data_IF_436838339696
#
_entry.id   IF_436838339696
#
_cell.length_a   1.000
_cell.length_b   1.000
_cell.length_c   1.000
_cell.angle_alpha   90.00
_cell.angle_beta   90.00
_cell.angle_gamma   90.00
#
_symmetry.space_group_name_H-M   'P 1'
#
loop_
_entity.id
_entity.type
_entity.pdbx_description
1 polymer ?
#
# COMPACT_ATOMS: atom_id res chain seq x y z
N UNK A 1 -3.92 -7.78 -66.02
CA UNK A 1 -4.40 -7.21 -64.46
C UNK A 1 -5.40 -6.28 -64.48
N UNK A 2 -6.85 -6.48 -63.90
CA UNK A 2 -7.23 -5.05 -63.54
C UNK A 2 -7.14 -4.14 -63.11
N UNK A 3 -6.81 -2.92 -63.14
CA UNK A 3 -6.45 -1.92 -62.36
C UNK A 3 -7.05 -1.73 -60.97
N UNK A 4 -8.34 -2.37 -60.56
CA UNK A 4 -8.87 -2.09 -59.43
C UNK A 4 -8.40 -3.45 -58.69
N UNK A 5 -7.67 -4.13 -58.64
CA UNK A 5 -7.00 -5.49 -58.21
C UNK A 5 -6.06 -4.78 -57.56
N UNK A 6 -4.86 -3.94 -58.30
CA UNK A 6 -3.89 -3.14 -58.18
C UNK A 6 -4.56 -1.72 -56.63
N UNK A 7 -6.06 -0.95 -57.12
CA UNK A 7 -5.97 0.23 -56.52
C UNK A 7 -6.05 -0.58 -54.71
N UNK A 8 -6.84 -1.61 -55.04
CA UNK A 8 -7.26 -1.62 -52.75
C UNK A 8 -5.93 -1.93 -52.07
N UNK A 9 -4.85 -3.21 -52.85
CA UNK A 9 -3.75 -2.78 -51.70
C UNK A 9 -2.84 -1.37 -51.78
N UNK A 10 -2.77 -0.55 -52.61
CA UNK A 10 -2.43 0.76 -52.74
C UNK A 10 -2.88 1.73 -51.98
N UNK A 11 -4.42 1.50 -51.91
CA UNK A 11 -5.07 2.38 -50.99
C UNK A 11 -4.55 2.01 -49.28
N UNK A 12 -4.49 0.71 -49.09
CA UNK A 12 -4.38 0.54 -47.96
C UNK A 12 -2.79 0.74 -47.38
N UNK A 13 -2.00 0.83 -48.14
CA UNK A 13 -0.90 0.88 -47.74
C UNK A 13 -0.98 2.64 -47.73
N UNK A 14 -1.41 3.34 -48.27
CA UNK A 14 -1.46 4.88 -48.62
C UNK A 14 -1.97 5.43 -47.40
N UNK A 15 -3.30 4.69 -46.58
CA UNK A 15 -3.60 5.19 -45.48
C UNK A 15 -2.69 4.20 -44.53
N UNK A 16 -2.23 3.32 -44.41
CA UNK A 16 -1.34 3.10 -43.53
C UNK A 16 -0.05 3.96 -43.14
N UNK A 17 0.17 4.34 -44.35
CA UNK A 17 1.54 5.65 -44.16
C UNK A 17 0.87 6.76 -43.77
N UNK A 18 -0.16 7.26 -43.75
CA UNK A 18 -0.93 8.11 -43.52
C UNK A 18 -1.01 8.48 -42.16
N UNK A 19 -1.50 7.26 -41.21
CA UNK A 19 -1.41 6.81 -39.96
C UNK A 19 -0.30 7.01 -39.27
N UNK A 20 0.65 5.86 -39.81
CA UNK A 20 2.08 6.05 -38.66
C UNK A 20 2.77 7.49 -38.90
N UNK A 21 2.65 8.11 -40.06
CA UNK A 21 2.77 9.67 -40.91
C UNK A 21 2.24 10.30 -39.40
N UNK A 22 1.32 10.71 -39.45
CA UNK A 22 0.50 10.80 -37.77
C UNK A 22 1.10 10.79 -36.55
N UNK A 23 1.34 9.65 -36.17
CA UNK A 23 1.61 8.86 -35.17
C UNK A 23 3.16 9.16 -35.07
N UNK A 24 3.99 9.59 -35.91
CA UNK A 24 5.75 10.39 -35.94
C UNK A 24 5.20 11.91 -35.87
N UNK A 25 4.91 12.06 -36.08
CA UNK A 25 4.36 13.69 -35.85
C UNK A 25 4.19 14.05 -34.91
N UNK A 26 3.00 13.35 -34.37
CA UNK A 26 2.60 13.72 -33.00
C UNK A 26 3.40 13.17 -31.66
N UNK A 27 5.16 12.94 -32.05
CA UNK A 27 5.83 12.16 -31.00
C UNK A 27 5.66 11.13 -30.81
N UNK A 28 4.92 9.75 -31.52
CA UNK A 28 5.44 8.35 -31.78
C UNK A 28 6.16 7.86 -31.77
N UNK A 29 7.45 8.64 -32.61
CA UNK A 29 8.57 8.20 -32.20
C UNK A 29 9.59 8.57 -31.37
N UNK A 30 9.08 9.50 -30.42
CA UNK A 30 10.03 10.00 -29.09
C UNK A 30 9.85 9.79 -28.05
N UNK A 31 9.27 8.56 -27.70
CA UNK A 31 8.82 7.79 -26.63
C UNK A 31 10.04 7.97 -26.05
N UNK A 32 10.55 8.89 -24.92
CA UNK A 32 11.13 8.31 -23.57
C UNK A 32 10.53 8.40 -22.56
N UNK A 33 11.11 6.84 -22.06
CA UNK A 33 9.97 6.59 -20.42
C UNK A 33 10.32 7.63 -19.61
N UNK A 34 9.83 7.84 -18.73
CA UNK A 34 10.11 8.88 -17.52
C UNK A 34 10.78 7.66 -16.82
N UNK A 35 11.95 8.58 -16.02
CA UNK A 35 12.64 7.68 -15.28
C UNK A 35 11.60 7.44 -13.72
N UNK A 36 12.05 6.17 -13.20
CA UNK A 36 11.37 6.12 -12.37
C UNK A 36 11.74 7.45 -11.22
N UNK A 37 10.75 7.11 -10.16
CA UNK A 37 11.46 7.81 -9.16
C UNK A 37 12.52 7.31 -7.99
N UNK A 38 12.99 8.68 -7.52
CA UNK A 38 14.07 8.11 -6.69
C UNK A 38 13.58 7.48 -5.59
N UNK A 39 13.55 5.94 -4.77
CA UNK A 39 12.45 5.72 -3.92
C UNK A 39 13.44 5.89 -2.63
N UNK A 40 14.74 6.42 -2.99
CA UNK A 40 15.55 6.61 -1.77
C UNK A 40 14.97 8.54 -1.38
N UNK A 41 14.53 9.21 -2.31
CA UNK A 41 14.07 10.51 -2.14
C UNK A 41 12.78 10.99 -0.93
N UNK A 42 13.04 11.69 -0.34
CA UNK A 42 11.98 12.01 0.54
C UNK A 42 10.68 12.84 -0.07
N UNK A 43 9.46 12.26 0.11
CA UNK A 43 8.45 13.23 -0.85
C UNK A 43 7.37 12.80 0.17
N UNK A 44 5.94 13.41 -0.21
CA UNK A 44 4.94 13.74 0.50
C UNK A 44 4.55 12.73 0.15
N UNK A 45 3.28 12.24 0.28
CA UNK A 45 2.91 11.03 -0.12
C UNK A 45 1.75 11.59 0.51
N UNK A 46 0.48 11.89 -0.92
CA UNK A 46 -1.29 11.97 -0.81
C UNK A 46 -1.91 10.89 -0.79
N UNK A 47 -2.51 11.20 0.01
CA UNK A 47 -3.60 9.70 0.10
C UNK A 47 -5.00 10.52 -0.46
N UNK A 48 -5.20 9.28 -1.62
CA UNK A 48 -6.89 9.55 -2.15
C UNK A 48 -8.00 9.25 -1.36
N UNK A 49 -7.91 8.44 -0.01
CA UNK A 49 -8.77 8.13 0.69
C UNK A 49 -8.64 9.26 2.01
N UNK A 50 -10.05 8.60 2.78
CA UNK A 50 -10.03 9.18 4.17
C UNK A 50 -9.89 7.90 5.61
N UNK A 51 -9.31 8.19 6.41
CA UNK A 51 -9.25 7.42 7.59
C UNK A 51 -8.64 6.24 7.37
N UNK A 52 -9.03 4.79 8.04
CA UNK A 52 -8.15 3.90 7.62
C UNK A 52 -7.47 3.72 6.85
N UNK A 53 -8.15 3.80 5.31
CA UNK A 53 -7.89 3.57 3.97
C UNK A 53 -7.04 4.35 3.69
N UNK A 54 -6.71 5.63 4.14
CA UNK A 54 -6.17 6.78 3.81
C UNK A 54 -4.61 6.33 4.84
N UNK A 55 -4.62 5.96 5.82
CA UNK A 55 -3.50 5.52 6.52
C UNK A 55 -2.91 4.30 5.84
N UNK A 56 -3.56 3.37 5.26
CA UNK A 56 -2.87 2.08 4.58
C UNK A 56 -2.28 2.33 3.56
N UNK A 57 -3.06 3.59 2.36
CA UNK A 57 -2.01 3.69 0.99
C UNK A 57 -1.38 4.39 1.46
N UNK A 58 -0.57 5.44 2.42
CA UNK A 58 0.46 5.78 2.73
C UNK A 58 1.10 4.97 3.46
N UNK A 59 1.38 4.32 4.09
CA UNK A 59 1.74 3.63 5.15
C UNK A 59 2.40 2.18 3.64
N UNK A 60 1.56 1.70 3.37
CA UNK A 60 2.33 0.87 2.09
C UNK A 60 3.21 1.23 1.20
N UNK A 61 2.53 3.06 0.70
CA UNK A 61 3.31 3.12 -0.68
C UNK A 61 4.46 4.33 0.24
N UNK A 62 4.85 4.44 1.52
CA UNK A 62 6.36 4.68 1.73
C UNK A 62 7.03 3.42 2.15
N UNK A 63 6.17 2.49 2.75
CA UNK A 63 7.14 1.13 3.27
C UNK A 63 7.58 0.45 1.82
N UNK A 64 6.86 0.52 0.49
CA UNK A 64 7.54 0.44 -0.64
C UNK A 64 8.59 0.76 -1.06
N UNK A 65 8.57 2.47 -0.76
CA UNK A 65 9.79 3.23 -0.96
C UNK A 65 10.87 3.08 -0.50
N UNK A 66 10.94 2.60 1.15
CA UNK A 66 12.04 2.49 1.71
C UNK A 66 12.89 1.14 1.62
N UNK A 67 11.62 0.06 1.03
CA UNK A 67 12.25 -1.58 0.69
C UNK A 67 13.12 -1.45 -0.78
N UNK A 68 12.56 -0.65 -1.46
CA UNK A 68 12.82 -0.63 -2.72
C UNK A 68 14.16 0.03 -2.79
N UNK A 69 14.76 1.18 -1.63
CA UNK A 69 15.68 2.21 -1.29
C UNK A 69 16.65 1.05 -0.71
N UNK A 70 16.36 0.16 0.33
CA UNK A 70 17.22 -1.23 0.71
C UNK A 70 17.84 -1.96 -0.14
N UNK A 71 17.06 -2.44 -1.26
CA UNK A 71 17.03 -2.87 -2.39
C UNK A 71 18.14 -2.20 -3.89
N UNK A 72 18.15 -1.17 -3.86
CA UNK A 72 18.65 -0.23 -4.98
C UNK A 72 18.23 -0.79 -5.95
N UNK A 73 16.74 -0.87 -6.29
CA UNK A 73 15.63 -0.90 -6.93
C UNK A 73 14.55 0.47 -7.11
N UNK A 74 14.10 0.64 -8.06
CA UNK A 74 13.00 1.65 -8.04
C UNK A 74 11.50 0.94 -7.57
N UNK A 75 10.72 1.75 -6.98
CA UNK A 75 9.85 0.89 -6.41
C UNK A 75 8.67 0.11 -7.47
N UNK A 76 8.44 0.90 -8.55
CA UNK A 76 8.02 -0.28 -9.84
C UNK A 76 8.56 -1.09 -10.20
N UNK A 77 9.65 -1.47 -10.06
CA UNK A 77 10.66 -2.54 -10.46
C UNK A 77 10.57 -3.56 -9.48
N UNK A 78 10.56 -3.19 -8.16
CA UNK A 78 9.80 -3.90 -6.68
C UNK A 78 8.33 -4.50 -7.11
N UNK A 79 7.55 -3.58 -7.28
CA UNK A 79 6.25 -4.14 -7.75
C UNK A 79 6.07 -5.23 -8.11
N UNK A 80 7.20 -4.69 -10.12
CA UNK A 80 7.14 -5.69 -10.85
C UNK A 80 7.23 -7.20 -10.33
N UNK A 81 8.73 -7.32 -9.46
CA UNK A 81 9.72 -8.63 -9.06
C UNK A 81 8.04 -9.26 -8.12
N UNK A 82 7.82 -8.45 -6.99
CA UNK A 82 6.44 -8.96 -6.21
C UNK A 82 5.57 -9.55 -7.15
N UNK A 83 5.02 -8.86 -8.04
CA UNK A 83 4.10 -9.34 -8.47
C UNK A 83 3.91 -10.44 -9.70
N UNK A 84 5.08 -10.85 -9.94
CA UNK A 84 6.05 -12.07 -11.15
C UNK A 84 6.43 -12.57 -10.22
N UNK A 85 6.73 -13.03 -8.93
CA UNK A 85 7.75 -13.89 -8.38
C UNK A 85 6.76 -15.07 -7.91
N UNK A 86 6.75 -16.12 -8.05
CA UNK A 86 6.05 -16.98 -7.51
C UNK A 86 6.61 -17.31 -5.92
N UNK A 87 7.62 -16.97 -5.17
CA UNK A 87 7.72 -16.29 -4.23
C UNK A 87 9.10 -15.65 -4.12
N UNK A 88 8.78 -14.68 -3.01
CA UNK A 88 9.44 -13.66 -2.90
C UNK A 88 10.84 -14.14 -2.13
N UNK A 89 11.81 -13.39 -2.11
CA UNK A 89 13.22 -13.49 -1.81
C UNK A 89 12.98 -13.35 -0.40
N UNK A 90 14.00 -13.84 0.30
CA UNK A 90 14.43 -13.42 2.12
C UNK A 90 14.50 -12.29 1.82
N UNK A 91 15.32 -11.26 1.22
CA UNK A 91 15.66 -10.05 0.91
C UNK A 91 14.38 -8.92 0.61
N UNK A 92 13.61 -9.36 0.18
CA UNK A 92 12.61 -8.62 -0.37
C UNK A 92 11.56 -8.73 0.45
N UNK A 93 11.94 -9.91 1.24
CA UNK A 93 10.63 -9.91 2.49
C UNK A 93 10.86 -9.01 3.72
N UNK A 94 12.31 -8.91 4.24
CA UNK A 94 12.74 -8.17 5.37
C UNK A 94 13.02 -6.74 4.72
N UNK A 95 13.20 -6.17 3.30
CA UNK A 95 13.27 -5.55 3.24
C UNK A 95 11.34 -4.64 3.30
N UNK A 96 10.85 -5.38 2.86
CA UNK A 96 9.40 -4.91 3.15
C UNK A 96 9.24 -4.61 4.66
N UNK A 97 9.16 -5.67 5.21
CA UNK A 97 8.91 -6.00 6.76
C UNK A 97 9.40 -4.52 7.67
N UNK A 98 10.90 -4.37 7.13
CA UNK A 98 11.73 -3.24 7.74
C UNK A 98 10.88 -2.20 7.30
N UNK A 99 10.85 -1.57 5.78
CA UNK A 99 10.53 -0.71 4.93
C UNK A 99 8.79 -0.38 5.95
N UNK A 100 8.36 -1.24 5.62
CA UNK A 100 6.56 -1.02 6.90
C UNK A 100 7.05 -0.15 7.99
N UNK A 101 8.02 -0.95 8.42
CA UNK A 101 8.55 -0.36 10.30
C UNK A 101 9.14 1.24 10.39
N UNK A 102 9.82 1.39 8.98
CA UNK A 102 10.01 2.73 9.26
C UNK A 102 9.06 3.19 8.69
N UNK A 103 8.03 3.03 7.71
CA UNK A 103 7.26 3.81 7.28
C UNK A 103 5.89 4.45 8.48
N UNK A 104 5.76 3.60 9.63
CA UNK A 104 5.09 4.12 10.90
C UNK A 104 5.92 5.11 11.40
N UNK A 105 7.39 4.74 11.78
CA UNK A 105 8.39 5.57 12.37
C UNK A 105 8.29 7.05 11.76
N UNK A 106 8.23 7.11 10.12
CA UNK A 106 8.49 8.38 9.57
C UNK A 106 6.98 9.03 9.70
N UNK A 107 6.41 8.40 9.45
CA UNK A 107 4.52 8.91 9.88
C UNK A 107 4.30 9.76 11.22
N UNK A 108 4.88 9.21 12.29
CA UNK A 108 4.59 9.39 13.10
C UNK A 108 6.06 11.04 13.88
N UNK A 109 7.02 10.93 13.25
CA UNK A 109 7.82 11.63 13.05
C UNK A 109 7.55 12.88 12.15
N UNK A 110 6.65 12.89 10.99
CA UNK A 110 6.03 14.04 10.26
C UNK A 110 4.59 14.13 10.88
N UNK A 111 4.25 13.33 12.19
CA UNK A 111 2.75 14.21 12.68
C UNK A 111 2.04 13.48 11.65
N UNK A 112 1.62 12.45 11.01
CA UNK A 112 0.78 12.02 10.29
C UNK A 112 0.12 10.97 10.58
N UNK A 113 0.48 10.45 11.57
CA UNK A 113 -0.48 9.30 12.14
C UNK A 113 -1.43 9.84 13.05
N UNK A 114 -3.06 8.94 12.88
CA UNK A 114 -4.33 9.66 13.45
C UNK A 114 -3.92 8.58 14.83
N UNK A 115 -4.75 9.05 15.72
CA UNK A 115 -4.75 8.82 16.98
C UNK A 115 -5.72 7.48 16.99
N UNK A 116 -5.37 6.62 18.11
CA UNK A 116 -6.20 5.08 17.67
C UNK A 116 -7.85 5.57 17.64
N UNK A 117 -8.47 6.51 18.65
CA UNK A 117 -9.46 6.77 18.71
C UNK A 117 -10.18 7.24 17.72
N UNK A 118 -9.20 7.87 16.39
CA UNK A 118 -9.98 8.10 15.04
C UNK A 118 -10.29 6.88 14.09
N UNK A 119 -9.40 5.87 14.78
CA UNK A 119 -9.26 4.67 13.31
C UNK A 119 -10.31 3.82 14.32
N UNK A 120 -10.62 3.84 15.82
CA UNK A 120 -12.02 3.04 16.34
C UNK A 120 -13.37 3.27 15.48
N UNK A 121 -12.99 5.01 15.40
CA UNK A 121 -14.31 5.30 14.47
C UNK A 121 -14.82 4.60 13.62
N UNK A 122 -13.74 4.52 12.12
CA UNK A 122 -13.90 4.32 11.07
C UNK A 122 -14.05 2.78 11.10
N UNK A 123 -13.46 2.41 12.21
CA UNK A 123 -13.48 0.74 12.23
C UNK A 123 -15.11 0.02 12.98
N UNK A 124 -15.39 0.94 13.28
CA UNK A 124 -17.03 0.72 14.33
C UNK A 124 -18.15 1.02 12.94
N UNK A 125 -17.62 2.10 11.73
CA UNK A 125 -18.89 2.33 10.79
C UNK A 125 -18.34 1.09 9.94
N UNK A 126 -17.47 0.39 9.93
CA UNK A 126 -17.12 -1.15 9.27
C UNK A 126 -17.86 -2.16 9.93
N UNK A 127 -17.82 -2.22 10.74
CA UNK A 127 -18.17 -3.34 11.34
C UNK A 127 -19.54 -3.77 11.61
N UNK A 128 -20.52 -4.68 11.61
CA UNK A 128 -21.40 -4.89 11.62
C UNK A 128 -22.02 -5.64 12.85
N UNK A 129 -21.52 -4.68 13.61
CA UNK A 129 -22.10 -4.62 15.39
C UNK A 129 -23.26 -4.10 15.28
N UNK A 130 -24.22 -4.38 16.75
CA UNK A 130 -25.82 -4.26 16.66
C UNK A 130 -25.05 -2.63 17.34
N UNK A 131 -26.28 -1.82 17.06
CA UNK A 131 -26.53 -0.24 17.34
C UNK A 131 -26.04 0.11 18.58
N UNK A 132 -26.78 -0.91 19.44
CA UNK A 132 -26.44 -0.25 21.06
C UNK A 132 -24.74 -0.91 21.49
N UNK A 133 -24.21 -1.75 20.72
CA UNK A 133 -22.84 -1.84 21.36
C UNK A 133 -22.27 -0.41 20.47
N UNK A 134 -22.08 -0.50 19.24
CA UNK A 134 -21.43 0.54 18.78
C UNK A 134 -21.59 2.06 19.60
N UNK A 135 -23.02 2.16 19.97
CA UNK A 135 -23.12 3.45 20.96
C UNK A 135 -22.35 3.55 22.39
N UNK A 136 -21.93 1.94 22.55
CA UNK A 136 -21.42 1.80 23.56
C UNK A 136 -19.91 1.98 23.96
N UNK A 137 -19.46 1.91 22.94
CA UNK A 137 -17.84 1.81 22.60
C UNK A 137 -17.66 3.69 21.95
N UNK A 138 -18.38 3.81 21.55
CA UNK A 138 -18.46 5.65 21.29
C UNK A 138 -18.52 5.88 22.22
N UNK A 139 -19.44 5.75 23.59
CA UNK A 139 -19.30 6.50 24.48
C UNK A 139 -17.68 6.47 25.58
N UNK A 140 -16.73 5.46 25.09
CA UNK A 140 -15.18 5.64 25.56
C UNK A 140 -14.48 6.90 25.31
N UNK A 141 -14.21 8.04 26.08
CA UNK A 141 -13.43 9.13 25.61
C UNK A 141 -12.65 8.59 25.02
N UNK A 142 -12.25 9.81 23.51
CA UNK A 142 -10.80 9.62 22.91
C UNK A 142 -9.43 9.48 23.64
N UNK A 143 -9.41 10.40 24.98
CA UNK A 143 -8.05 10.42 25.60
C UNK A 143 -7.92 8.88 26.26
N UNK A 144 -9.30 8.20 26.32
CA UNK A 144 -8.95 6.94 27.25
C UNK A 144 -8.22 6.11 26.32
N UNK A 145 -8.83 5.75 24.91
CA UNK A 145 -8.22 5.27 23.75
C UNK A 145 -6.95 5.39 23.16
N UNK A 146 -6.75 6.63 23.00
CA UNK A 146 -5.24 7.12 23.02
C UNK A 146 -4.22 7.02 23.96
N UNK A 147 -5.00 7.04 25.41
CA UNK A 147 -4.21 6.65 26.53
C UNK A 147 -3.96 5.39 26.83
N UNK A 148 -4.57 4.38 25.64
CA UNK A 148 -4.48 3.08 26.51
C UNK A 148 -3.85 2.43 24.89
N UNK A 149 -3.58 2.62 23.85
CA UNK A 149 -3.19 2.53 22.30
C UNK A 149 -2.74 3.31 21.97
N UNK A 150 -1.34 3.52 21.84
CA UNK A 150 -0.43 4.18 20.92
C UNK A 150 -0.20 3.49 19.45
N UNK A 151 -0.73 4.49 18.50
CA UNK A 151 -1.03 3.90 17.16
C UNK A 151 0.15 3.38 16.47
N UNK A 152 1.23 3.64 16.64
CA UNK A 152 2.58 3.45 15.87
C UNK A 152 2.66 2.61 16.57
N UNK A 153 2.48 2.22 17.83
CA UNK A 153 3.72 0.75 18.76
C UNK A 153 2.33 -0.75 18.60
N UNK A 154 1.41 -0.30 18.16
CA UNK A 154 0.33 -1.00 17.45
C UNK A 154 0.31 -1.75 16.17
N UNK A 155 1.32 -0.71 15.23
CA UNK A 155 1.30 -0.86 13.68
C UNK A 155 2.57 -1.81 13.63
N UNK A 156 3.94 -1.23 14.65
CA UNK A 156 4.90 -1.84 14.33
C UNK A 156 5.22 -3.15 14.47
N UNK A 157 4.42 -3.67 15.70
CA UNK A 157 3.96 -5.02 16.66
C UNK A 157 3.15 -5.71 15.36
N UNK A 158 2.52 -5.11 14.97
CA UNK A 158 1.36 -5.49 14.06
C UNK A 158 2.60 -6.13 12.63
N UNK A 159 3.17 -4.98 12.38
CA UNK A 159 4.07 -5.31 11.39
C UNK A 159 5.41 -6.80 11.50
N UNK A 160 5.74 -6.92 12.51
CA UNK A 160 6.61 -7.67 13.18
C UNK A 160 6.06 -8.68 13.63
N UNK A 161 4.86 -9.19 13.64
CA UNK A 161 4.40 -10.47 13.81
C UNK A 161 3.32 -11.31 12.71
N UNK A 162 3.24 -10.40 11.88
CA UNK A 162 2.94 -10.43 10.91
C UNK A 162 4.06 -11.62 9.90
N UNK A 163 3.95 -13.10 9.21
CA UNK A 163 4.54 -13.69 7.83
C UNK A 163 3.89 -13.17 6.74
N UNK A 164 4.90 -12.41 6.17
CA UNK A 164 5.29 -11.29 5.46
C UNK A 164 5.45 -11.95 3.95
N UNK A 165 5.82 -13.63 3.93
CA UNK A 165 6.08 -14.45 2.92
C UNK A 165 4.86 -15.18 2.39
N UNK A 166 4.55 -15.35 3.87
CA UNK A 166 2.46 -15.92 3.66
C UNK A 166 1.60 -14.92 2.57
N UNK A 167 1.89 -13.65 3.48
CA UNK A 167 1.00 -12.50 2.76
C UNK A 167 1.08 -12.17 1.59
N UNK A 168 2.61 -12.23 0.57
CA UNK A 168 3.06 -11.79 -0.68
C UNK A 168 2.20 -12.82 -1.01
N UNK A 169 2.83 -14.40 -1.15
CA UNK A 169 2.21 -15.34 -1.65
C UNK A 169 0.62 -15.37 -1.84
N UNK A 170 0.11 -14.41 -1.19
CA UNK A 170 -1.84 -14.93 -1.56
C UNK A 170 -2.20 -13.49 -2.05
N UNK A 171 -1.89 -12.56 -2.11
CA UNK A 171 -1.88 -10.81 -2.43
C UNK A 171 -3.13 -10.33 -3.32
N UNK A 172 -3.94 -11.51 -4.13
CA UNK A 172 -4.34 -11.62 -4.81
C UNK A 172 -6.01 -12.44 -3.83
N UNK A 173 -5.42 -12.76 -3.26
CA UNK A 173 -6.61 -13.24 -2.30
C UNK A 173 -7.02 -12.87 -1.19
N UNK A 174 -8.38 -11.85 -0.68
CA UNK A 174 -8.76 -11.11 0.26
C UNK A 174 -8.80 -11.92 1.18
N UNK A 175 -9.79 -12.94 1.20
CA UNK A 175 -9.82 -14.14 2.67
C UNK A 175 -8.19 -14.31 2.87
N UNK A 176 -7.46 -14.87 2.15
CA UNK A 176 -6.29 -15.42 2.30
C UNK A 176 -5.42 -14.30 3.48
N UNK A 177 -5.22 -12.74 3.38
CA UNK A 177 -4.98 -11.53 3.61
C UNK A 177 -5.44 -11.53 4.79
N UNK A 178 -7.26 -11.73 4.68
CA UNK A 178 -7.62 -11.36 6.52
C UNK A 178 -7.16 -12.22 7.61
N UNK A 179 -7.10 -13.37 6.95
CA UNK A 179 -6.45 -14.76 7.60
C UNK A 179 -5.30 -14.54 8.57
N UNK A 180 -3.98 -13.85 8.25
CA UNK A 180 -2.92 -13.15 7.95
C UNK A 180 -2.95 -12.33 8.70
N UNK A 181 -3.67 -10.78 8.28
CA UNK A 181 -4.09 -9.57 9.42
C UNK A 181 -4.46 -9.32 10.35
N UNK A 182 -5.54 -9.96 10.39
CA UNK A 182 -6.61 -10.26 11.56
C UNK A 182 -5.53 -10.32 13.07
N UNK A 183 -4.89 -11.94 13.09
CA UNK A 183 -4.26 -11.91 14.28
C UNK A 183 -3.55 -11.28 14.81
N UNK A 184 -2.53 -11.51 13.80
CA UNK A 184 -1.08 -10.07 13.82
C UNK A 184 -1.68 -8.87 14.59
N UNK A 185 -2.88 -7.97 13.95
CA UNK A 185 -3.64 -6.59 14.38
C UNK A 185 -3.91 -7.28 15.43
N UNK A 186 -5.09 -8.34 15.73
CA UNK A 186 -5.54 -9.01 17.22
C UNK A 186 -4.73 -8.78 18.43
N UNK A 187 -3.65 -9.44 18.20
CA UNK A 187 -2.47 -9.41 19.12
C UNK A 187 -1.39 -8.24 19.21
N UNK A 188 -0.94 -7.71 18.51
CA UNK A 188 -0.70 -6.23 18.38
C UNK A 188 -1.32 -5.71 19.86
N UNK A 189 -2.50 -5.30 19.17
CA UNK A 189 -3.67 -4.40 20.04
C UNK A 189 -3.73 -4.79 21.80
N UNK A 190 -3.96 -6.60 21.79
CA UNK A 190 -3.90 -6.68 23.40
C UNK A 190 -2.33 -7.01 23.80
N UNK A 191 -1.40 -6.94 23.32
CA UNK A 191 0.11 -6.96 24.08
C UNK A 191 0.38 -5.19 24.35
N UNK A 192 -0.06 -4.16 23.64
CA UNK A 192 -0.27 -2.76 24.08
C UNK A 192 -1.36 -2.44 25.55
N UNK A 193 -2.84 -2.99 24.98
CA UNK A 193 -3.62 -2.75 26.17
C UNK A 193 -2.64 -3.67 27.54
N UNK A 194 -1.73 -5.18 27.42
CA UNK A 194 -1.37 -5.61 28.85
C UNK A 194 -0.16 -4.61 29.15
N UNK A 195 0.67 -4.25 28.41
CA UNK A 195 1.68 -3.56 28.40
C UNK A 195 1.01 -2.17 29.16
N UNK A 196 0.34 -1.53 29.10
CA UNK A 196 -0.53 -0.37 29.30
C UNK A 196 -1.37 -0.66 31.00
N UNK A 197 -1.83 -1.69 31.05
CA UNK A 197 -2.52 -2.18 32.37
C UNK A 197 -0.85 -2.38 33.52
N UNK A 198 -0.23 -2.97 32.72
CA UNK A 198 1.06 -3.31 33.63
C UNK A 198 2.12 -2.27 34.01
N UNK A 199 1.88 -0.89 33.71
CA UNK A 199 2.07 0.13 33.93
C UNK A 199 1.40 1.55 34.52
N UNK A 200 -0.14 1.04 35.12
CA UNK A 200 -0.60 1.19 35.97
C UNK A 200 -0.95 0.95 37.08
N UNK A 201 0.35 -0.50 37.29
CA UNK A 201 0.22 -1.40 38.56
C UNK A 201 1.42 -1.36 39.40
#
# INVERSE_FOLDING_TARGET
>A
MSPRVLALPALAVVLVAAVLGIQVAYGGGTFEPLEPADPCAAREVTSYSDGIDALTEQLVLIGLDEAACTLGTSREALTLSLARAAEPTDAEVAALQDGLVAAVGRMQDDGTLPPASALVDDALDQAELNSLLETLIRAIPDSVIDGALDTDDVLVRAIEDLDMRALLANVDDQQALNEQIQPAVTQAVKDALLDRLRSLV
#
